data_IF_246183251896
#
_entry.id   IF_246183251896
#
_cell.length_a   1.000
_cell.length_b   1.000
_cell.length_c   1.000
_cell.angle_alpha   90.00
_cell.angle_beta   90.00
_cell.angle_gamma   90.00
#
_symmetry.space_group_name_H-M   'P 1'
#
loop_
_entity.id
_entity.type
_entity.pdbx_description
1 polymer ?
#
# COMPACT_ATOMS: atom_id res chain seq x y z
N UNK A 1 -50.41 21.36 -2.47
CA UNK A 1 -49.39 21.75 -3.33
C UNK A 1 -48.22 22.46 -2.46
N UNK A 2 -48.96 23.67 -1.81
CA UNK A 2 -48.10 24.67 -1.32
C UNK A 2 -46.93 23.54 -0.07
N UNK A 3 -47.58 23.00 1.14
CA UNK A 3 -46.99 22.42 1.87
C UNK A 3 -46.03 21.77 1.21
N UNK A 4 -45.86 20.92 0.47
CA UNK A 4 -45.02 20.04 -0.30
C UNK A 4 -44.10 20.61 -1.12
N UNK A 5 -44.51 21.78 -1.53
CA UNK A 5 -43.62 23.14 -1.95
C UNK A 5 -42.47 23.66 -1.42
N UNK A 6 -43.26 23.77 0.00
CA UNK A 6 -42.35 24.41 1.04
C UNK A 6 -41.35 23.54 1.71
N UNK A 7 -41.85 22.79 2.16
CA UNK A 7 -41.05 21.08 1.94
C UNK A 7 -40.04 20.99 1.39
N UNK A 8 -39.99 21.21 0.01
CA UNK A 8 -38.79 20.65 -0.65
C UNK A 8 -38.04 21.94 -0.50
N UNK A 9 -38.32 22.95 -0.49
CA UNK A 9 -37.69 24.45 -0.43
C UNK A 9 -36.60 24.54 1.22
N UNK A 10 -37.16 23.74 2.08
CA UNK A 10 -36.79 23.78 3.62
C UNK A 10 -35.19 22.40 3.13
N UNK A 11 -35.93 21.43 2.65
CA UNK A 11 -34.73 20.20 2.19
C UNK A 11 -33.72 20.91 1.22
N UNK A 12 -33.96 21.41 0.18
CA UNK A 12 -33.11 22.34 -0.91
C UNK A 12 -31.70 22.91 0.17
N UNK A 13 -32.63 23.40 1.16
CA UNK A 13 -31.96 24.65 1.69
C UNK A 13 -30.95 23.76 2.55
N UNK A 14 -31.26 22.82 3.09
CA UNK A 14 -30.47 21.83 4.38
C UNK A 14 -29.26 21.36 3.63
N UNK A 15 -29.76 21.04 2.41
CA UNK A 15 -28.65 20.49 1.44
C UNK A 15 -27.44 21.44 0.96
N UNK A 16 -28.06 22.82 0.69
CA UNK A 16 -27.14 23.68 0.64
C UNK A 16 -26.16 23.73 1.77
N UNK A 17 -26.94 24.15 2.61
CA UNK A 17 -25.92 24.09 3.76
C UNK A 17 -25.17 23.00 4.12
N UNK A 18 -25.57 21.92 4.11
CA UNK A 18 -24.43 20.88 4.33
C UNK A 18 -23.62 20.88 3.23
N UNK A 19 -23.18 21.24 1.91
CA UNK A 19 -22.71 21.33 0.61
C UNK A 19 -21.83 22.29 1.09
N UNK A 20 -22.07 23.51 1.82
CA UNK A 20 -21.29 24.90 2.26
C UNK A 20 -19.88 23.94 3.22
N UNK A 21 -20.26 22.72 4.33
CA UNK A 21 -19.97 22.33 5.67
C UNK A 21 -18.77 21.21 4.49
N UNK A 22 -19.33 20.86 3.45
CA UNK A 22 -18.58 19.54 2.74
C UNK A 22 -17.68 19.86 2.11
N UNK A 23 -17.50 20.41 1.58
CA UNK A 23 -16.59 21.20 0.48
C UNK A 23 -15.36 21.07 1.42
N UNK A 24 -15.41 21.74 2.52
CA UNK A 24 -13.90 21.81 3.48
C UNK A 24 -13.02 20.25 3.77
N UNK A 25 -13.97 19.25 3.26
CA UNK A 25 -12.97 18.09 2.99
C UNK A 25 -12.61 17.52 1.92
N UNK A 26 -12.98 18.86 0.78
CA UNK A 26 -11.97 18.63 -0.50
C UNK A 26 -10.78 19.62 -0.39
N UNK A 27 -10.87 20.77 -0.26
CA UNK A 27 -10.29 22.02 0.66
C UNK A 27 -8.88 21.57 1.23
N UNK A 28 -9.46 21.10 2.56
CA UNK A 28 -8.15 20.36 3.08
C UNK A 28 -7.97 18.98 3.08
N UNK A 29 -8.58 18.21 1.90
CA UNK A 29 -8.05 16.77 2.01
C UNK A 29 -6.93 16.01 2.03
N UNK A 30 -6.11 16.96 1.41
CA UNK A 30 -4.56 16.54 1.66
C UNK A 30 -4.27 16.77 2.85
N UNK A 31 -4.77 17.30 4.33
CA UNK A 31 -4.15 17.39 5.36
C UNK A 31 -3.76 16.14 6.21
N UNK A 32 -5.08 15.48 5.86
CA UNK A 32 -4.52 14.10 6.58
C UNK A 32 -3.46 13.06 6.37
N UNK A 33 -3.20 13.05 5.21
CA UNK A 33 -2.03 12.26 4.63
C UNK A 33 -0.49 13.18 5.22
N UNK A 34 -0.94 14.31 4.70
CA UNK A 34 -0.02 14.95 5.19
C UNK A 34 0.68 14.79 7.02
N UNK A 35 -0.18 14.79 7.59
CA UNK A 35 0.01 14.83 9.11
C UNK A 35 0.27 13.31 9.59
N UNK A 36 -0.25 12.78 8.72
CA UNK A 36 -0.06 11.08 9.22
C UNK A 36 1.72 10.60 8.91
N UNK A 37 1.99 11.45 7.59
CA UNK A 37 2.88 11.19 7.26
C UNK A 37 4.16 11.99 7.97
N UNK A 38 4.09 13.46 8.53
CA UNK A 38 4.81 13.75 9.91
C UNK A 38 5.25 13.02 11.03
N UNK A 39 3.65 12.17 11.58
CA UNK A 39 3.80 11.37 12.44
C UNK A 39 4.66 9.89 12.20
N UNK A 40 4.74 9.61 11.09
CA UNK A 40 5.57 8.52 10.55
C UNK A 40 7.38 9.05 10.79
N UNK A 41 7.49 10.28 10.01
CA UNK A 41 8.88 11.22 9.60
C UNK A 41 9.46 11.04 11.40
N UNK A 42 8.78 11.81 12.13
CA UNK A 42 9.01 12.44 13.53
C UNK A 42 8.72 10.72 14.41
N UNK A 43 8.80 9.36 14.07
CA UNK A 43 8.51 8.40 14.80
C UNK A 43 7.72 8.71 16.09
N UNK A 44 6.46 9.29 15.95
CA UNK A 44 5.40 9.54 17.14
C UNK A 44 5.10 7.94 17.51
N UNK A 45 4.61 7.13 16.47
CA UNK A 45 3.98 5.90 16.83
C UNK A 45 5.16 4.71 17.67
N UNK A 46 6.50 5.25 17.08
CA UNK A 46 7.49 4.24 17.96
C UNK A 46 8.21 4.71 18.99
N UNK A 47 8.02 5.80 19.29
CA UNK A 47 8.23 6.51 21.20
C UNK A 47 7.21 6.24 21.18
N UNK A 48 5.85 6.11 21.10
CA UNK A 48 4.98 5.89 22.29
C UNK A 48 5.01 4.66 22.12
N UNK A 49 5.36 3.94 21.33
CA UNK A 49 5.52 1.79 21.80
C UNK A 49 6.52 1.93 22.62
N UNK A 50 7.73 2.37 22.67
CA UNK A 50 8.83 2.11 22.85
C UNK A 50 8.92 2.33 24.51
N UNK A 51 8.03 3.98 24.81
CA UNK A 51 7.68 3.99 26.44
C UNK A 51 7.36 2.77 27.30
N UNK A 52 6.62 2.09 26.51
CA UNK A 52 5.56 0.97 27.14
C UNK A 52 4.09 1.87 27.89
N UNK A 53 4.24 3.00 27.90
CA UNK A 53 2.84 3.23 28.24
C UNK A 53 2.38 5.04 28.49
N UNK A 54 1.43 5.54 28.25
CA UNK A 54 0.80 6.03 28.07
C UNK A 54 1.86 7.35 28.26
N UNK A 55 2.58 8.68 27.51
CA UNK A 55 3.56 9.21 27.56
C UNK A 55 3.38 10.88 27.60
N UNK A 56 3.62 11.53 28.58
CA UNK A 56 3.48 13.32 28.36
C UNK A 56 4.00 14.10 26.91
N UNK A 57 3.42 15.01 26.85
CA UNK A 57 3.79 15.72 25.40
C UNK A 57 5.15 16.36 25.44
N UNK A 58 6.00 16.53 26.76
CA UNK A 58 7.15 17.31 27.22
C UNK A 58 8.35 15.99 26.68
N UNK A 59 7.91 14.50 27.44
CA UNK A 59 8.87 13.39 27.43
C UNK A 59 8.73 12.85 26.11
N UNK A 60 7.65 12.95 25.10
CA UNK A 60 7.50 12.45 23.64
C UNK A 60 8.10 13.74 22.85
N UNK A 61 8.07 15.00 23.24
CA UNK A 61 9.13 16.02 22.28
C UNK A 61 10.38 15.94 22.71
N UNK A 62 10.82 15.72 23.85
CA UNK A 62 11.84 15.41 24.04
C UNK A 62 12.34 14.23 23.51
N UNK A 63 11.96 13.07 23.17
CA UNK A 63 12.16 11.71 22.74
C UNK A 63 12.41 12.02 20.93
N UNK A 64 11.34 12.95 20.68
CA UNK A 64 11.59 12.75 19.16
C UNK A 64 12.21 13.99 18.44
N UNK A 65 12.75 14.97 19.76
CA UNK A 65 14.19 16.29 19.27
C UNK A 65 12.51 17.19 18.62
N UNK A 66 11.46 17.58 19.11
CA UNK A 66 10.88 18.99 18.70
C UNK A 66 10.11 19.61 19.47
N UNK A 67 9.50 21.03 18.75
CA UNK A 67 8.98 21.89 19.74
C UNK A 67 7.93 21.36 20.47
N UNK A 68 7.18 21.28 21.79
CA UNK A 68 6.50 20.56 22.15
C UNK A 68 4.99 21.42 21.58
N UNK A 69 5.24 22.84 21.47
CA UNK A 69 4.00 23.24 21.08
C UNK A 69 3.12 23.27 19.51
N UNK A 70 4.59 22.94 18.44
CA UNK A 70 3.99 22.27 17.44
C UNK A 70 3.91 21.04 16.86
N UNK A 71 4.37 20.41 18.40
CA UNK A 71 3.80 18.83 18.56
C UNK A 71 2.62 18.67 18.90
N UNK A 72 1.83 19.15 19.83
CA UNK A 72 0.65 19.31 20.43
C UNK A 72 -0.45 19.64 19.49
N UNK A 73 0.00 20.70 18.23
CA UNK A 73 -1.24 20.93 17.40
C UNK A 73 -1.23 19.57 16.56
N UNK A 74 0.02 19.23 15.89
CA UNK A 74 -0.31 17.59 15.89
C UNK A 74 -0.81 16.44 16.51
N UNK A 75 -0.49 16.11 17.06
CA UNK A 75 -1.25 15.10 18.11
C UNK A 75 -2.38 15.05 18.77
N UNK A 76 -2.92 16.65 18.21
CA UNK A 76 -4.12 16.89 18.86
C UNK A 76 -5.26 16.56 17.53
N UNK A 77 -4.86 17.26 15.76
CA UNK A 77 -4.96 16.53 15.19
C UNK A 77 -5.56 15.03 14.88
N UNK A 78 -4.31 14.25 15.45
CA UNK A 78 -4.04 12.53 14.82
C UNK A 78 -5.13 12.18 16.37
N UNK A 79 -5.28 12.41 17.32
CA UNK A 79 -6.20 12.58 18.30
C UNK A 79 -7.41 12.63 17.74
N UNK A 80 -7.98 13.75 16.98
CA UNK A 80 -9.56 14.21 16.53
C UNK A 80 -10.41 13.30 15.80
N UNK A 81 -8.76 12.42 14.86
CA UNK A 81 -8.69 11.68 13.94
C UNK A 81 -8.72 10.22 14.76
N UNK A 82 -8.53 10.19 15.70
CA UNK A 82 -8.96 8.69 16.69
C UNK A 82 -7.57 8.11 16.50
N UNK A 83 -6.36 8.82 15.48
CA UNK A 83 -5.19 7.75 15.07
C UNK A 83 -4.50 7.24 16.47
N UNK A 84 -4.34 8.26 17.52
CA UNK A 84 -3.46 8.34 18.80
C UNK A 84 -4.96 8.63 19.78
N UNK A 85 -4.95 8.40 21.41
CA UNK A 85 -6.16 8.87 22.22
C UNK A 85 -5.21 9.25 23.31
N UNK A 86 -5.78 10.65 23.66
CA UNK A 86 -5.59 10.83 24.70
C UNK A 86 -6.16 10.23 26.37
N UNK A 87 -5.20 9.96 27.35
CA UNK A 87 -5.25 9.60 28.32
C UNK A 87 -5.61 10.80 29.97
N UNK A 88 -6.93 10.91 29.95
CA UNK A 88 -7.35 11.73 31.06
C UNK A 88 -6.63 11.43 31.81
N UNK A 89 -5.95 11.97 33.44
CA UNK A 89 -5.03 11.87 34.72
C UNK A 89 -6.68 11.60 35.40
N UNK A 90 -6.64 10.65 36.01
CA UNK A 90 -7.54 10.72 37.42
C UNK A 90 -7.29 12.00 38.38
N UNK A 91 -6.07 12.76 38.52
CA UNK A 91 -6.06 13.85 39.56
C UNK A 91 -5.90 14.97 38.56
N UNK A 92 -6.59 16.28 38.01
CA UNK A 92 -7.04 17.07 37.48
C UNK A 92 -5.87 18.12 37.33
N UNK A 93 -4.70 17.95 38.14
CA UNK A 93 -3.54 18.92 37.91
C UNK A 93 -2.59 18.01 37.11
N UNK A 94 -2.49 16.75 37.18
CA UNK A 94 -1.73 16.12 36.32
C UNK A 94 -1.22 16.60 34.74
N UNK A 95 -0.58 15.85 34.02
CA UNK A 95 -0.55 16.36 32.70
C UNK A 95 -1.22 15.42 31.96
N UNK A 96 -1.87 15.71 30.45
CA UNK A 96 -2.60 14.68 29.60
C UNK A 96 -1.27 14.01 28.98
N UNK A 97 -1.60 12.72 29.14
CA UNK A 97 -0.82 11.95 28.38
C UNK A 97 -1.32 10.90 26.95
N UNK A 98 -0.50 10.85 25.55
CA UNK A 98 -0.98 10.20 24.79
C UNK A 98 -0.36 8.58 24.56
N UNK A 99 -1.78 7.70 24.39
CA UNK A 99 -1.48 6.30 24.22
C UNK A 99 -2.02 5.86 22.90
N UNK A 100 -1.18 4.67 22.02
CA UNK A 100 -1.86 3.64 21.00
C UNK A 100 -2.81 3.74 20.55
N UNK A 101 -3.50 3.85 19.65
CA UNK A 101 -4.85 3.09 19.35
C UNK A 101 -4.31 1.74 18.32
N UNK A 102 -5.29 0.81 18.05
CA UNK A 102 -4.92 -0.02 16.80
C UNK A 102 -4.39 0.39 15.37
N UNK A 103 -5.06 1.77 14.84
CA UNK A 103 -4.95 2.77 13.99
C UNK A 103 -3.42 3.03 14.19
N UNK A 104 -3.05 3.82 15.19
CA UNK A 104 -1.38 4.06 15.11
C UNK A 104 -0.50 2.97 15.40
N UNK A 105 -0.81 1.83 15.70
CA UNK A 105 -0.09 0.69 15.71
C UNK A 105 0.46 0.33 14.17
N UNK A 106 -0.19 0.65 13.36
CA UNK A 106 0.00 0.54 12.23
C UNK A 106 1.04 1.52 11.74
N UNK A 107 0.94 2.40 11.59
CA UNK A 107 1.77 3.60 11.88
C UNK A 107 3.16 3.09 12.18
N UNK A 108 3.73 2.13 13.30
CA UNK A 108 5.29 1.38 13.68
C UNK A 108 6.10 1.46 12.57
N UNK A 109 7.26 1.38 12.55
CA UNK A 109 8.51 1.24 11.69
C UNK A 109 8.29 -0.39 11.96
N UNK A 110 8.84 -1.11 13.22
CA UNK A 110 9.06 -2.30 13.04
C UNK A 110 7.95 -3.38 13.28
N UNK A 111 6.66 -2.68 12.96
CA UNK A 111 5.51 -4.12 13.42
C UNK A 111 4.94 -4.67 12.02
N UNK A 112 4.75 -5.65 11.96
CA UNK A 112 4.85 -6.70 11.27
C UNK A 112 3.18 -6.27 10.66
N UNK A 113 2.02 -5.51 11.05
CA UNK A 113 1.25 -5.15 10.23
C UNK A 113 1.68 -3.62 10.22
N UNK A 114 2.61 -3.16 9.79
CA UNK A 114 2.72 -1.82 9.64
C UNK A 114 2.23 -1.21 7.88
N UNK A 115 1.89 -0.23 7.85
CA UNK A 115 1.61 0.36 6.34
C UNK A 115 2.16 2.08 6.24
N UNK A 116 3.21 2.52 7.12
CA UNK A 116 4.10 3.10 7.13
C UNK A 116 4.74 3.41 5.86
N UNK A 117 5.15 2.08 5.28
CA UNK A 117 6.18 2.68 3.83
C UNK A 117 5.17 2.19 3.11
N UNK A 118 4.07 2.16 2.79
CA UNK A 118 3.02 2.55 1.94
C UNK A 118 2.26 3.81 1.73
N UNK A 119 2.34 4.22 3.48
CA UNK A 119 2.24 6.07 2.95
C UNK A 119 3.10 7.08 2.87
N UNK A 120 4.32 6.02 3.35
CA UNK A 120 5.18 6.82 2.55
C UNK A 120 5.47 7.30 0.66
N UNK A 121 5.33 6.02 0.63
CA UNK A 121 5.30 5.90 -1.02
C UNK A 121 4.20 6.87 -1.20
N UNK A 122 3.11 6.68 -0.86
CA UNK A 122 2.13 7.46 -1.86
C UNK A 122 1.70 8.75 -1.69
N UNK A 123 2.58 9.41 -0.36
CA UNK A 123 2.66 10.38 -0.16
C UNK A 123 4.08 11.23 -0.34
N UNK A 124 4.91 10.75 -1.20
CA UNK A 124 6.08 11.04 -1.88
C UNK A 124 5.66 11.96 -2.98
N UNK A 125 6.69 12.95 -2.90
CA UNK A 125 6.46 14.13 -4.32
C UNK A 125 6.08 13.24 -5.36
N UNK A 126 7.37 12.32 -5.80
CA UNK A 126 7.41 11.58 -7.18
C UNK A 126 5.41 10.91 -7.60
N UNK A 127 4.93 10.30 -6.61
CA UNK A 127 4.39 9.96 -6.42
C UNK A 127 2.64 10.86 -6.31
N UNK A 128 2.91 11.95 -5.94
CA UNK A 128 2.02 13.15 -5.80
C UNK A 128 1.54 13.90 -7.19
N UNK A 129 3.08 14.36 -7.70
CA UNK A 129 3.50 14.56 -8.61
C UNK A 129 2.30 14.62 -10.07
N UNK A 130 1.71 13.31 -10.67
CA UNK A 130 1.09 12.56 -11.50
C UNK A 130 -0.40 13.52 -11.31
N UNK A 131 -0.98 13.75 -9.87
CA UNK A 131 -2.12 14.00 -9.62
C UNK A 131 -2.38 15.54 -9.83
N UNK A 132 -1.91 16.37 -10.15
CA UNK A 132 -1.56 17.67 -10.40
C UNK A 132 -1.87 17.85 -11.97
N UNK A 133 -1.93 16.84 -13.05
CA UNK A 133 -2.34 16.87 -14.41
C UNK A 133 -3.32 16.34 -13.91
N UNK A 134 -4.36 16.13 -13.62
CA UNK A 134 -5.10 15.12 -14.33
C UNK A 134 -6.41 15.69 -14.92
N UNK A 135 -6.45 17.11 -14.61
CA UNK A 135 -7.45 17.99 -15.70
C UNK A 135 -6.90 17.57 -17.40
N UNK A 136 -5.57 17.90 -17.43
CA UNK A 136 -5.00 17.81 -18.27
C UNK A 136 -4.63 16.87 -19.15
N UNK A 137 -4.78 15.30 -18.43
CA UNK A 137 -4.96 14.14 -18.90
C UNK A 137 -6.28 13.87 -19.10
N UNK A 138 -7.43 14.19 -18.96
CA UNK A 138 -8.94 13.60 -19.19
C UNK A 138 -9.09 14.63 -20.58
N UNK A 139 -8.52 16.06 -20.49
CA UNK A 139 -8.80 16.71 -21.85
C UNK A 139 -7.75 16.04 -23.14
N UNK A 140 -7.22 15.20 -22.83
CA UNK A 140 -6.30 14.91 -24.13
C UNK A 140 -7.26 13.78 -24.76
N UNK A 141 -8.15 13.24 -24.77
CA UNK A 141 -8.88 12.14 -24.92
C UNK A 141 -8.32 10.88 -25.37
N UNK A 142 -7.65 10.41 -24.54
CA UNK A 142 -6.66 9.39 -24.95
C UNK A 142 -5.39 9.34 -25.81
N UNK A 143 -4.97 10.87 -26.08
CA UNK A 143 -3.77 11.04 -26.98
C UNK A 143 -2.56 11.17 -26.38
N UNK A 144 -2.64 11.76 -24.36
CA UNK A 144 -1.59 11.59 -24.14
C UNK A 144 -0.87 10.17 -23.61
N UNK A 145 0.48 10.52 -23.27
CA UNK A 145 0.95 9.76 -22.50
C UNK A 145 0.04 9.05 -20.92
N UNK A 146 0.45 7.82 -20.39
CA UNK A 146 0.16 7.50 -18.93
C UNK A 146 0.77 9.32 -18.08
N UNK A 147 0.04 9.12 -17.12
CA UNK A 147 0.17 10.65 -15.76
C UNK A 147 1.28 10.37 -15.30
N UNK A 148 1.93 9.10 -15.04
CA UNK A 148 3.16 9.25 -14.43
C UNK A 148 4.19 9.96 -15.67
N UNK A 149 4.40 8.94 -17.03
CA UNK A 149 5.23 9.48 -18.23
C UNK A 149 5.21 11.11 -17.85
N UNK A 150 3.69 11.60 -18.23
CA UNK A 150 3.81 12.83 -18.56
C UNK A 150 4.32 13.96 -17.85
N UNK A 151 4.72 13.62 -16.53
CA UNK A 151 5.60 14.19 -15.52
C UNK A 151 6.46 14.39 -15.41
N UNK A 152 7.14 12.62 -15.43
CA UNK A 152 8.55 12.64 -15.10
C UNK A 152 9.51 12.04 -16.63
N UNK A 153 8.63 12.00 -17.69
CA UNK A 153 9.22 11.37 -19.21
C UNK A 153 9.44 9.80 -18.96
N UNK A 154 9.12 9.09 -18.24
CA UNK A 154 9.12 7.83 -18.39
C UNK A 154 8.20 6.97 -17.31
N UNK A 155 7.68 5.69 -17.41
CA UNK A 155 7.03 5.22 -16.94
C UNK A 155 7.70 4.88 -15.68
N UNK A 156 6.79 4.25 -14.62
CA UNK A 156 6.91 4.01 -13.07
C UNK A 156 8.53 3.02 -12.90
N UNK A 157 8.27 2.07 -13.85
CA UNK A 157 9.58 1.27 -13.52
C UNK A 157 10.88 1.33 -13.88
N UNK A 158 10.87 1.85 -15.57
CA UNK A 158 12.14 2.61 -15.64
C UNK A 158 12.23 3.91 -15.23
N UNK A 159 11.22 4.94 -14.10
CA UNK A 159 11.65 5.66 -13.47
C UNK A 159 12.87 5.09 -12.05
N UNK A 160 12.02 3.87 -11.69
CA UNK A 160 12.44 3.35 -10.25
C UNK A 160 13.61 2.61 -10.63
N UNK A 161 14.07 2.34 -11.80
CA UNK A 161 15.52 1.66 -12.11
C UNK A 161 16.65 2.83 -12.32
N UNK A 162 16.41 3.71 -12.43
CA UNK A 162 16.90 5.02 -12.48
C UNK A 162 17.11 5.66 -10.90
N UNK A 163 16.55 5.17 -10.52
CA UNK A 163 15.99 6.00 -8.91
C UNK A 163 16.25 5.18 -7.85
N UNK A 164 17.33 4.65 -7.40
CA UNK A 164 17.59 3.39 -6.46
C UNK A 164 16.47 3.86 -5.15
N UNK A 165 16.60 4.73 -4.35
CA UNK A 165 15.86 5.32 -3.42
C UNK A 165 14.14 4.97 -3.66
N UNK A 166 13.81 5.24 -4.62
CA UNK A 166 12.36 4.77 -5.08
C UNK A 166 11.98 3.87 -5.37
N UNK A 167 13.48 3.05 -6.29
CA UNK A 167 12.39 1.54 -5.89
C UNK A 167 12.78 1.00 -4.56
N UNK A 168 13.30 1.26 -4.01
CA UNK A 168 13.88 0.76 -2.07
C UNK A 168 12.06 1.20 -1.77
N UNK A 169 11.61 2.68 -1.70
CA UNK A 169 10.20 2.70 -1.21
C UNK A 169 9.28 1.97 -2.09
N UNK A 170 9.07 1.67 -3.12
CA UNK A 170 8.16 0.87 -3.83
C UNK A 170 8.41 -0.69 -3.26
N UNK A 171 9.34 -1.25 -3.16
CA UNK A 171 10.01 -2.74 -2.58
C UNK A 171 9.17 -2.74 -1.30
N UNK A 172 9.60 -1.30 -0.49
CA UNK A 172 9.17 -1.48 1.08
C UNK A 172 7.79 -1.46 0.97
N UNK A 173 6.79 -0.98 0.41
CA UNK A 173 5.28 -0.60 -0.05
C UNK A 173 4.99 -2.07 -0.28
N UNK A 174 5.17 -2.72 -1.03
CA UNK A 174 4.76 -3.72 -1.09
C UNK A 174 5.11 -4.89 -0.17
N UNK A 175 6.14 -4.94 0.32
CA UNK A 175 6.66 -5.89 1.29
C UNK A 175 5.74 -5.42 2.63
N UNK A 176 4.92 -4.22 2.72
CA UNK A 176 4.54 -3.92 4.13
C UNK A 176 3.32 -4.62 3.63
N UNK A 177 2.31 -4.12 2.23
CA UNK A 177 0.95 -4.94 1.71
C UNK A 177 1.00 -6.33 1.86
N UNK A 178 2.18 -7.20 1.50
CA UNK A 178 2.16 -8.39 1.81
C UNK A 178 2.24 -8.68 2.64
N UNK A 179 2.63 -8.34 4.12
CA UNK A 179 2.58 -8.52 5.46
C UNK A 179 1.60 -8.96 5.75
N UNK A 180 0.80 -8.11 5.55
CA UNK A 180 -0.48 -7.71 6.07
C UNK A 180 -1.64 -8.61 4.92
N UNK A 181 -1.63 -8.63 4.28
CA UNK A 181 -2.30 -9.36 3.07
C UNK A 181 -2.72 -10.93 2.71
N UNK A 182 -1.37 -11.20 2.62
CA UNK A 182 -0.93 -12.56 2.42
C UNK A 182 -1.18 -14.01 3.61
N UNK A 183 -0.86 -13.26 5.00
CA UNK A 183 -1.47 -14.19 6.19
C UNK A 183 -3.71 -15.09 6.08
N UNK A 184 -4.25 -13.72 5.47
CA UNK A 184 -5.60 -13.66 5.44
C UNK A 184 -5.72 -14.33 4.18
N UNK A 185 -4.68 -14.45 2.94
CA UNK A 185 -5.08 -14.92 1.74
C UNK A 185 -4.66 -16.62 2.19
N UNK A 186 -3.50 -17.16 2.73
CA UNK A 186 -2.81 -18.43 3.17
C UNK A 186 -4.09 -19.03 4.12
N UNK A 187 -4.89 -18.52 5.20
CA UNK A 187 -5.93 -18.88 5.62
C UNK A 187 -7.20 -19.10 4.98
N UNK A 188 -7.64 -18.53 3.98
CA UNK A 188 -8.71 -18.79 3.29
C UNK A 188 -8.64 -19.64 2.35
N UNK A 189 -7.59 -19.88 1.85
CA UNK A 189 -7.06 -20.03 0.11
C UNK A 189 -6.12 -21.15 0.25
N UNK A 190 -5.69 -21.81 1.66
CA UNK A 190 -4.31 -22.75 1.62
C UNK A 190 -4.64 -23.82 0.56
N UNK A 191 -6.31 -24.44 0.07
CA UNK A 191 -6.42 -25.69 -0.83
C UNK A 191 -5.93 -24.87 -2.26
N UNK A 192 -5.41 -23.85 -2.58
CA UNK A 192 -5.21 -23.22 -3.64
C UNK A 192 -3.67 -23.68 -4.15
N UNK A 193 -3.12 -24.19 -3.34
CA UNK A 193 -1.59 -24.28 -3.07
C UNK A 193 -1.32 -25.54 -3.27
N UNK A 194 -2.14 -26.76 -3.16
CA UNK A 194 -1.72 -28.37 -2.46
C UNK A 194 -1.74 -29.14 -4.10
N UNK A 195 -0.77 -29.98 -4.09
CA UNK A 195 -0.03 -30.65 -4.25
C UNK A 195 1.19 -29.73 -5.69
N UNK A 196 1.00 -28.68 -5.62
CA UNK A 196 1.88 -27.71 -6.49
C UNK A 196 3.59 -27.93 -5.23
N UNK A 197 4.71 -28.05 -6.45
CA UNK A 197 5.76 -28.29 -5.96
C UNK A 197 6.51 -27.19 -6.14
N UNK A 198 6.79 -26.56 -7.19
CA UNK A 198 7.44 -25.28 -7.53
C UNK A 198 6.40 -24.33 -8.17
N UNK A 199 6.48 -23.09 -7.32
CA UNK A 199 5.90 -21.91 -7.86
C UNK A 199 6.60 -20.69 -8.27
N UNK A 200 6.28 -19.86 -9.24
CA UNK A 200 6.88 -18.90 -9.78
C UNK A 200 5.78 -17.51 -9.28
N UNK A 201 6.81 -16.40 -8.20
CA UNK A 201 6.09 -15.25 -8.11
C UNK A 201 6.69 -14.05 -9.10
N UNK A 202 5.50 -13.66 -9.81
CA UNK A 202 5.78 -12.59 -11.00
C UNK A 202 5.47 -11.44 -10.63
N UNK A 203 6.52 -10.50 -10.92
CA UNK A 203 6.34 -9.37 -10.27
C UNK A 203 6.96 -9.44 -8.73
N UNK A 204 7.72 -10.71 -8.12
CA UNK A 204 7.31 -10.75 -7.16
C UNK A 204 7.99 -9.49 -6.06
N UNK A 205 8.58 -8.44 -6.66
CA UNK A 205 9.64 -7.66 -5.72
C UNK A 205 10.39 -8.15 -4.71
N UNK A 206 11.03 -7.83 -3.72
CA UNK A 206 11.90 -8.42 -2.80
C UNK A 206 11.76 -9.92 -2.31
N UNK A 207 10.88 -10.61 -2.79
CA UNK A 207 10.38 -11.80 -2.82
C UNK A 207 9.51 -12.09 -1.23
N UNK A 208 9.39 -10.80 -0.39
CA UNK A 208 8.35 -11.16 0.89
C UNK A 208 7.38 -12.26 0.70
N UNK A 209 6.52 -12.11 -0.54
CA UNK A 209 5.62 -12.69 -0.48
C UNK A 209 5.28 -13.70 -0.79
N UNK A 210 6.43 -14.43 -1.50
CA UNK A 210 6.92 -16.02 -2.01
C UNK A 210 7.50 -16.27 -0.34
N UNK A 211 8.02 -15.88 0.28
CA UNK A 211 9.04 -16.56 1.05
C UNK A 211 7.82 -16.27 2.42
N UNK A 212 6.95 -15.86 2.67
CA UNK A 212 5.45 -16.03 3.94
C UNK A 212 5.03 -17.43 2.80
N UNK A 213 4.21 -17.51 1.73
CA UNK A 213 4.14 -18.39 1.32
C UNK A 213 4.52 -20.37 1.50
N UNK A 214 5.74 -19.69 0.83
CA UNK A 214 6.58 -21.09 0.92
C UNK A 214 6.92 -22.11 2.06
N UNK A 215 6.54 -20.57 3.77
CA UNK A 215 6.97 -20.77 4.95
C UNK A 215 5.29 -21.28 5.02
N UNK A 216 4.60 -21.41 5.14
CA UNK A 216 3.05 -21.57 5.46
C UNK A 216 2.58 -22.83 4.25
N UNK A 217 3.23 -23.04 3.25
CA UNK A 217 2.70 -24.39 2.40
C UNK A 217 4.16 -24.84 2.22
N UNK A 218 4.54 -25.97 3.47
CA UNK A 218 5.87 -26.49 3.35
C UNK A 218 6.25 -27.56 2.26
N UNK A 219 5.02 -28.03 1.54
CA UNK A 219 5.12 -29.02 0.59
C UNK A 219 5.54 -28.39 -0.99
N UNK A 220 5.68 -26.88 -0.31
CA UNK A 220 6.38 -26.05 -2.33
C UNK A 220 7.66 -26.03 -1.65
N UNK A 221 8.23 -27.21 -2.94
CA UNK A 221 9.83 -27.46 -2.44
C UNK A 221 10.54 -26.18 -3.02
N UNK A 222 10.39 -25.74 -4.02
CA UNK A 222 10.94 -24.54 -4.75
C UNK A 222 10.06 -23.42 -4.74
N UNK A 223 10.75 -22.10 -4.62
CA UNK A 223 9.66 -20.92 -4.95
C UNK A 223 10.60 -20.07 -6.11
N UNK A 224 10.33 -19.51 -7.61
CA UNK A 224 11.16 -18.64 -7.73
C UNK A 224 10.20 -16.98 -7.61
N UNK A 225 11.04 -16.18 -6.93
CA UNK A 225 10.72 -14.89 -6.89
C UNK A 225 11.50 -13.92 -7.88
N UNK A 226 9.87 -13.80 -9.08
CA UNK A 226 10.84 -13.30 -10.52
C UNK A 226 10.33 -11.78 -10.65
N UNK A 227 11.21 -10.95 -10.90
CA UNK A 227 11.07 -9.13 -10.84
C UNK A 227 12.14 -9.14 -12.24
N UNK A 228 12.28 -7.44 -11.84
CA UNK A 228 13.17 -7.10 -12.59
C UNK A 228 14.51 -7.27 -12.19
N UNK A 229 15.87 -7.26 -13.06
CA UNK A 229 17.40 -7.90 -12.55
C UNK A 229 18.04 -6.70 -11.52
N UNK A 230 16.97 -5.43 -11.37
CA UNK A 230 18.08 -4.29 -10.20
C UNK A 230 16.60 -4.29 -9.26
N UNK A 231 15.47 -5.06 -9.23
CA UNK A 231 14.38 -5.13 -7.87
C UNK A 231 15.55 -6.41 -7.25
N UNK A 232 15.42 -7.86 -8.29
CA UNK A 232 15.83 -9.02 -7.45
C UNK A 232 17.19 -8.87 -6.71
N UNK A 233 17.93 -8.53 -7.40
CA UNK A 233 19.47 -7.88 -7.09
C UNK A 233 19.90 -7.75 -5.77
N UNK A 234 18.71 -6.85 -5.16
CA UNK A 234 18.68 -6.38 -3.33
C UNK A 234 17.67 -6.94 -2.82
N UNK A 235 17.22 -8.04 -2.90
CA UNK A 235 16.06 -9.10 -2.71
C UNK A 235 16.83 -10.04 -1.48
N UNK A 236 16.19 -10.16 -0.56
CA UNK A 236 16.99 -10.90 1.12
C UNK A 236 16.81 -12.31 0.17
N UNK A 237 17.80 -13.48 0.66
CA UNK A 237 17.91 -14.47 0.44
C UNK A 237 16.72 -15.16 1.33
N UNK A 238 16.04 -16.04 0.86
CA UNK A 238 15.15 -17.13 1.66
C UNK A 238 14.97 -18.66 1.54
N UNK A 239 14.91 -19.43 2.46
CA UNK A 239 14.71 -20.48 2.63
C UNK A 239 14.02 -20.76 1.03
N UNK A 240 14.28 -22.24 0.37
CA UNK A 240 13.43 -22.51 -1.08
C UNK A 240 13.03 -21.41 -1.69
N UNK A 241 13.74 -20.71 -1.62
CA UNK A 241 13.09 -19.31 -2.57
C UNK A 241 14.31 -18.88 -3.52
N UNK A 242 14.50 -18.91 -4.96
CA UNK A 242 15.59 -18.20 -5.66
C UNK A 242 14.77 -17.28 -6.35
N UNK A 243 16.21 -16.32 -6.01
CA UNK A 243 15.71 -14.45 -7.07
C UNK A 243 16.09 -14.62 -8.60
N UNK A 244 15.27 -14.57 -9.29
CA UNK A 244 15.62 -14.94 -11.15
C UNK A 244 15.15 -13.42 -11.04
N UNK A 245 16.19 -12.70 -11.78
CA UNK A 245 15.92 -11.26 -12.54
C UNK A 245 15.28 -11.40 -14.12
N UNK A 246 14.46 -10.93 -14.85
CA UNK A 246 13.99 -10.85 -16.44
C UNK A 246 12.98 -10.23 -16.32
N UNK A 247 12.44 -10.29 -17.61
CA UNK A 247 10.99 -9.60 -17.86
C UNK A 247 10.04 -10.20 -18.30
N UNK A 248 8.90 -9.79 -17.72
CA UNK A 248 7.68 -10.71 -17.61
C UNK A 248 7.29 -10.80 -19.20
N UNK A 249 7.60 -10.06 -19.70
CA UNK A 249 6.98 -9.70 -21.48
C UNK A 249 7.86 -10.40 -22.04
N UNK A 250 9.01 -10.78 -21.96
CA UNK A 250 9.87 -11.85 -22.76
C UNK A 250 9.73 -13.31 -22.44
N UNK A 251 10.11 -13.43 -21.12
CA UNK A 251 9.51 -15.34 -20.44
C UNK A 251 9.39 -15.00 -18.95
N UNK A 252 8.57 -16.27 -18.63
CA UNK A 252 8.22 -16.29 -17.45
C UNK A 252 9.45 -17.35 -17.17
N UNK A 253 10.08 -17.77 -15.78
CA UNK A 253 10.51 -19.53 -15.25
C UNK A 253 9.53 -20.10 -15.62
N UNK A 254 9.76 -21.33 -15.74
CA UNK A 254 8.87 -22.45 -15.62
C UNK A 254 8.70 -23.22 -14.07
N UNK A 255 7.22 -23.23 -13.61
CA UNK A 255 7.08 -23.95 -12.44
C UNK A 255 5.47 -24.59 -12.48
N UNK A 256 5.03 -24.86 -11.40
CA UNK A 256 3.64 -25.65 -11.32
C UNK A 256 2.55 -25.20 -11.51
N UNK A 257 3.35 -23.80 -10.95
CA UNK A 257 1.71 -22.74 -10.46
C UNK A 257 2.88 -21.43 -10.65
N UNK A 258 2.02 -20.15 -10.84
CA UNK A 258 2.27 -18.79 -11.12
C UNK A 258 1.71 -17.89 -9.99
N UNK A 259 2.20 -17.04 -9.23
CA UNK A 259 1.30 -15.91 -8.65
C UNK A 259 1.73 -14.42 -9.38
N UNK A 260 0.52 -13.91 -9.56
CA UNK A 260 0.84 -12.80 -10.04
C UNK A 260 -0.38 -11.90 -9.14
N UNK A 261 0.72 -11.13 -8.01
CA UNK A 261 0.09 -10.27 -7.02
C UNK A 261 0.28 -8.59 -7.40
N UNK A 262 -0.84 -7.94 -7.44
CA UNK A 262 -0.49 -6.88 -7.50
C UNK A 262 0.20 -6.12 -8.56
N UNK A 263 0.02 -6.83 -9.71
CA UNK A 263 0.61 -6.88 -11.17
C UNK A 263 -0.31 -6.17 -12.22
N UNK A 264 -1.24 -6.76 -12.58
CA UNK A 264 -2.59 -7.36 -13.56
C UNK A 264 -3.11 -5.17 -13.53
N UNK A 265 -3.14 -4.80 -12.51
CA UNK A 265 -3.68 -3.30 -12.52
C UNK A 265 -2.59 -1.97 -12.81
N UNK A 266 -1.83 -2.85 -13.24
CA UNK A 266 -0.90 -1.57 -13.70
C UNK A 266 -0.40 -1.35 -14.90
N UNK A 267 -1.18 -2.05 -15.66
CA UNK A 267 -1.30 -2.90 -17.66
C UNK A 267 -2.90 -2.62 -17.80
N UNK A 268 -2.87 -1.93 -19.19
CA UNK A 268 -4.09 -1.32 -19.45
C UNK A 268 -4.74 -2.58 -20.05
N UNK A 269 -6.48 -2.13 -20.17
CA UNK A 269 -7.18 -2.87 -20.92
C UNK A 269 -6.98 -3.12 -22.16
N UNK A 270 -5.63 -2.89 -22.52
CA UNK A 270 -4.86 -3.92 -24.19
C UNK A 270 -4.33 -4.69 -23.50
N UNK A 271 -3.84 -5.18 -22.44
CA UNK A 271 -3.29 -6.28 -21.86
C UNK A 271 -4.69 -6.87 -21.01
N UNK A 272 -5.23 -7.79 -21.61
CA UNK A 272 -6.61 -8.35 -21.11
C UNK A 272 -6.49 -9.72 -20.68
N UNK A 273 -6.98 -10.37 -19.97
CA UNK A 273 -6.41 -11.60 -19.44
C UNK A 273 -6.26 -12.70 -21.11
N UNK A 274 -7.04 -12.26 -22.07
CA UNK A 274 -5.82 -12.60 -22.94
C UNK A 274 -4.76 -12.99 -23.50
N UNK A 275 -4.18 -11.75 -23.47
CA UNK A 275 -2.53 -11.26 -23.33
C UNK A 275 -1.96 -12.06 -21.88
N UNK A 276 -1.79 -12.17 -21.05
CA UNK A 276 -2.07 -12.33 -19.95
C UNK A 276 -2.31 -14.14 -20.20
N UNK A 277 -3.05 -14.65 -20.62
CA UNK A 277 -3.29 -15.71 -21.21
C UNK A 277 -2.57 -16.59 -22.59
N UNK A 278 -1.95 -15.33 -23.13
CA UNK A 278 -0.77 -15.53 -24.26
C UNK A 278 0.53 -15.79 -23.71
N UNK A 279 0.78 -14.66 -22.62
CA UNK A 279 2.81 -14.97 -22.08
C UNK A 279 2.45 -15.91 -21.39
N UNK A 280 1.24 -16.50 -20.52
CA UNK A 280 1.48 -17.49 -19.60
C UNK A 280 1.63 -18.94 -20.89
N UNK A 281 0.95 -18.82 -22.06
CA UNK A 281 1.00 -20.27 -22.95
C UNK A 281 2.47 -20.02 -23.71
N UNK A 282 2.99 -18.95 -23.64
CA UNK A 282 4.35 -19.08 -24.27
C UNK A 282 5.45 -19.00 -22.99
N UNK A 283 4.84 -19.02 -21.87
CA UNK A 283 5.71 -19.40 -20.75
C UNK A 283 5.73 -21.48 -20.59
N UNK A 284 4.91 -21.42 -21.27
CA UNK A 284 4.91 -22.64 -21.45
C UNK A 284 3.89 -23.65 -20.47
N UNK A 285 3.21 -22.82 -19.96
CA UNK A 285 1.70 -23.43 -19.22
C UNK A 285 0.33 -23.49 -20.27
N UNK A 286 0.04 -24.83 -20.27
CA UNK A 286 -0.96 -25.53 -21.42
C UNK A 286 -2.05 -25.10 -20.95
N UNK A 287 -2.52 -24.70 -19.52
CA UNK A 287 -3.58 -24.29 -18.79
C UNK A 287 -3.79 -23.06 -17.88
N UNK A 288 -4.67 -22.42 -17.74
CA UNK A 288 -4.79 -21.64 -16.70
C UNK A 288 -5.68 -21.28 -16.19
N UNK A 289 -6.31 -21.05 -14.73
CA UNK A 289 -6.99 -20.45 -14.37
C UNK A 289 -7.03 -19.23 -13.21
N UNK A 290 -7.72 -18.64 -13.07
CA UNK A 290 -8.12 -17.21 -12.56
C UNK A 290 -8.86 -17.20 -11.49
N UNK A 291 -8.63 -17.36 -10.05
CA UNK A 291 -9.29 -17.52 -9.07
C UNK A 291 -9.04 -16.13 -8.47
N UNK A 292 -10.61 -14.94 -8.43
CA UNK A 292 -10.85 -13.77 -7.88
C UNK A 292 -10.32 -14.22 -6.45
N UNK A 293 -9.77 -13.36 -5.67
CA UNK A 293 -9.77 -13.59 -3.71
C UNK A 293 -10.07 -12.02 -3.38
N UNK A 294 -10.60 -12.55 -2.65
CA UNK A 294 -11.06 -11.19 -2.10
C UNK A 294 -10.33 -10.07 -0.93
N UNK A 295 -9.46 -11.15 -1.00
CA UNK A 295 -8.02 -10.19 -0.43
C UNK A 295 -6.77 -9.85 -1.26
N UNK A 296 -6.41 -10.20 -2.48
CA UNK A 296 -5.86 -9.99 -3.55
C UNK A 296 -6.65 -9.85 -5.05
N UNK A 297 -6.38 -9.20 -5.92
CA UNK A 297 -7.13 -8.91 -6.60
C UNK A 297 -7.04 -9.86 -7.97
N UNK A 298 -6.37 -10.76 -8.05
CA UNK A 298 -6.54 -12.02 -8.37
C UNK A 298 -5.55 -13.20 -7.78
N UNK A 299 -5.60 -14.56 -7.90
CA UNK A 299 -4.20 -15.17 -8.40
C UNK A 299 -4.53 -16.22 -9.33
N UNK A 300 -3.07 -16.65 -10.06
CA UNK A 300 -3.53 -17.19 -11.74
C UNK A 300 -3.02 -18.23 -11.26
N UNK A 301 -3.41 -19.33 -10.90
CA UNK A 301 -2.81 -21.14 -11.17
C UNK A 301 -2.58 -21.03 -12.48
N UNK A 302 -1.53 -21.44 -12.96
CA UNK A 302 -0.97 -21.95 -14.56
C UNK A 302 -0.49 -23.49 -14.65
N UNK A 303 -0.89 -24.46 -15.12
CA UNK A 303 -0.42 -25.49 -14.87
C UNK A 303 0.34 -25.96 -16.51
N UNK A 304 1.25 -27.12 -16.22
CA UNK A 304 2.45 -27.12 -17.18
C UNK A 304 1.03 -27.93 -18.50
#
# INVERSE_FOLDING_TARGET
MEHTQRQLTLLEKEEEEQAKVEVWKYVFGFSKIAVVKCAIELGIADAIESHGSPISLLELSATIKCDPSSLYRIMRFLIHHHIFKEIHPKIKLDPKSYAQTPLSRCLLKSSKNSMAAFIMLESSPVMLAPWHGLSARVQANGTSSPAFEAVHGEDVWSFAAANPGHSELINEAMACDARLSLPALIESCLEVFNGIETIVDVGGGDGTSLSLLVKACPWIARGINFDLPHVVCVAKESERVENVGGDMFDSIPKADAAIIKSVLHDWGDEETLKEWGYVLTEAGFSRHSVTPINAVQSVIQAFP
#
